data_IF_604126957161
#
_entry.id   IF_604126957161
#
_cell.length_a   1.000
_cell.length_b   1.000
_cell.length_c   1.000
_cell.angle_alpha   90.00
_cell.angle_beta   90.00
_cell.angle_gamma   90.00
#
_symmetry.space_group_name_H-M   'P 1'
#
loop_
_entity.id
_entity.type
_entity.pdbx_description
1 polymer ?
#
# COMPACT_ATOMS: atom_id res chain seq x y z
N UNK A 1 -6.33 -2.79 -3.13
CA UNK A 1 -6.24 -3.56 -2.06
C UNK A 1 -5.02 -4.70 -2.30
N UNK A 2 -4.43 -5.34 -1.98
CA UNK A 2 -3.40 -7.10 -1.95
C UNK A 2 -3.34 -7.56 -1.45
N UNK A 3 -3.93 -9.02 -1.68
CA UNK A 3 -3.90 -10.15 -0.88
C UNK A 3 -2.21 -10.84 -0.54
N UNK A 4 -2.52 -11.71 0.45
CA UNK A 4 -0.95 -12.20 0.52
C UNK A 4 -1.23 -13.48 -1.06
N UNK A 5 -2.24 -14.16 -1.21
CA UNK A 5 -2.34 -15.18 -2.34
C UNK A 5 -1.40 -14.33 -3.82
N UNK A 6 -2.50 -13.28 -4.12
CA UNK A 6 -1.49 -12.34 -4.77
C UNK A 6 -0.05 -11.74 -4.80
N UNK A 7 0.40 -11.80 -3.63
CA UNK A 7 1.85 -11.42 -3.34
C UNK A 7 2.61 -12.67 -3.70
N UNK A 8 2.21 -13.51 -3.33
CA UNK A 8 2.81 -14.46 -3.34
C UNK A 8 3.06 -15.32 -5.01
N UNK A 9 1.95 -15.20 -5.79
CA UNK A 9 2.33 -14.96 -7.09
C UNK A 9 2.98 -13.35 -8.02
N UNK A 10 3.48 -12.74 -6.93
CA UNK A 10 4.41 -11.47 -7.99
C UNK A 10 5.59 -12.21 -7.67
N UNK A 11 6.55 -11.54 -8.90
CA UNK A 11 7.85 -11.73 -9.04
C UNK A 11 8.32 -10.41 -7.81
N UNK A 12 9.84 -10.47 -7.93
CA UNK A 12 10.55 -9.60 -6.95
C UNK A 12 10.19 -8.36 -7.22
N UNK A 13 10.55 -8.17 -8.75
CA UNK A 13 10.36 -6.99 -9.61
C UNK A 13 8.59 -6.24 -9.76
N UNK A 14 8.07 -7.40 -9.30
CA UNK A 14 6.49 -7.14 -9.38
C UNK A 14 6.16 -6.99 -7.98
N UNK A 15 6.60 -6.82 -7.28
CA UNK A 15 6.38 -6.61 -5.47
C UNK A 15 6.96 -5.17 -5.38
N UNK A 16 7.88 -4.91 -5.90
CA UNK A 16 9.15 -3.62 -6.09
C UNK A 16 7.94 -2.86 -6.37
N UNK A 17 7.93 -2.80 -7.51
CA UNK A 17 6.89 -1.74 -8.37
C UNK A 17 5.49 -1.65 -7.71
N UNK A 18 5.03 -2.81 -7.03
CA UNK A 18 3.50 -2.54 -6.40
C UNK A 18 4.24 -1.47 -5.27
N UNK A 19 4.68 -2.11 -4.76
CA UNK A 19 5.23 -1.14 -3.35
C UNK A 19 5.57 0.31 -3.89
N UNK A 20 5.94 0.86 -4.61
CA UNK A 20 6.44 2.05 -5.08
C UNK A 20 4.87 2.92 -4.95
N UNK A 21 3.94 2.11 -5.98
CA UNK A 21 3.07 3.05 -6.22
C UNK A 21 2.00 2.66 -5.13
N UNK A 22 1.86 1.94 -4.24
CA UNK A 22 1.06 1.99 -2.83
C UNK A 22 1.92 3.33 -1.86
N UNK A 23 2.83 3.71 -2.39
CA UNK A 23 3.79 4.41 -1.42
C UNK A 23 3.20 6.02 -1.55
N UNK A 24 2.99 6.39 -3.28
CA UNK A 24 2.22 7.30 -3.96
C UNK A 24 0.89 7.38 -3.60
N UNK A 25 0.91 6.56 -3.64
CA UNK A 25 -1.16 6.84 -3.29
C UNK A 25 -1.06 7.15 -1.63
N UNK A 26 -0.67 6.39 -0.99
CA UNK A 26 -0.63 7.03 0.43
C UNK A 26 0.46 7.76 1.09
N UNK A 27 0.97 8.90 -0.07
CA UNK A 27 1.53 10.39 0.10
C UNK A 27 0.35 11.10 -0.17
N UNK A 28 0.08 10.61 -1.35
CA UNK A 28 -1.68 11.41 -1.95
C UNK A 28 -2.48 11.31 -0.67
N UNK A 29 -3.29 10.10 -0.05
CA UNK A 29 -3.59 10.12 1.15
C UNK A 29 -3.73 10.89 2.22
N UNK A 30 -2.25 10.97 2.59
CA UNK A 30 -1.52 12.04 3.52
C UNK A 30 -1.80 13.53 3.17
N UNK A 31 -1.40 14.06 1.98
CA UNK A 31 -1.77 15.39 1.65
C UNK A 31 -3.73 15.86 1.40
N UNK A 32 -4.01 15.19 1.24
CA UNK A 32 -5.68 15.08 1.59
C UNK A 32 -6.00 16.12 2.79
N UNK A 33 -5.56 14.54 3.73
CA UNK A 33 -5.83 14.60 5.12
C UNK A 33 -5.22 16.03 5.97
N UNK A 34 -3.95 16.52 5.42
CA UNK A 34 -3.26 17.32 5.93
C UNK A 34 -4.04 19.08 5.22
N UNK A 35 -4.64 19.00 4.31
CA UNK A 35 -5.44 20.29 3.72
C UNK A 35 -6.93 20.45 4.47
N UNK A 36 -7.28 19.20 5.90
CA UNK A 36 -8.51 19.66 7.01
C UNK A 36 -9.49 19.46 6.49
N UNK A 37 -9.79 18.67 5.44
CA UNK A 37 -10.61 17.57 4.94
C UNK A 37 -11.21 16.18 5.55
N UNK A 38 -12.00 15.53 6.10
CA UNK A 38 -12.21 14.61 6.54
C UNK A 38 -12.00 13.88 4.88
N UNK A 39 -11.36 12.51 5.36
CA UNK A 39 -10.62 11.87 4.22
C UNK A 39 -11.73 11.20 4.09
N UNK A 40 -12.15 11.46 2.24
CA UNK A 40 -12.96 11.14 1.28
C UNK A 40 -13.10 9.38 1.33
N UNK A 41 -11.68 8.72 2.00
CA UNK A 41 -11.25 7.69 2.04
C UNK A 41 -10.76 6.53 3.14
N UNK A 42 -10.99 7.33 4.18
CA UNK A 42 -10.51 6.43 5.61
C UNK A 42 -10.02 5.11 4.95
N UNK A 43 -11.34 4.54 4.87
CA UNK A 43 -10.63 3.17 4.35
C UNK A 43 -9.86 2.58 3.39
N UNK A 44 -9.57 3.43 2.38
CA UNK A 44 -8.51 3.34 1.37
C UNK A 44 -6.98 3.67 1.99
N UNK A 45 -6.96 4.61 3.52
CA UNK A 45 -5.86 4.79 3.88
C UNK A 45 -5.37 3.73 4.89
N UNK A 46 -6.22 3.58 5.25
CA UNK A 46 -6.31 2.21 6.36
C UNK A 46 -5.88 0.65 5.39
N UNK A 47 -6.64 0.51 3.57
CA UNK A 47 -6.60 -0.62 3.20
C UNK A 47 -4.70 -0.50 2.33
N UNK A 48 -4.47 0.53 1.59
CA UNK A 48 -3.12 1.08 1.41
C UNK A 48 -2.42 0.77 2.35
N UNK A 49 -2.16 1.26 3.73
CA UNK A 49 -1.09 0.89 4.55
C UNK A 49 -0.96 -0.81 4.95
N UNK A 50 -2.51 -1.11 5.13
CA UNK A 50 -2.12 -2.97 5.06
C UNK A 50 -1.33 -3.75 4.06
N UNK A 51 -1.92 -2.94 3.20
CA UNK A 51 -1.15 -3.47 1.78
C UNK A 51 0.20 -3.42 1.64
N UNK A 52 0.90 -2.11 1.63
CA UNK A 52 2.65 -2.05 2.24
C UNK A 52 2.66 -3.30 3.19
N UNK A 53 2.38 -2.87 4.06
CA UNK A 53 3.15 -3.76 5.44
C UNK A 53 3.24 -5.53 4.98
N UNK A 54 1.87 -5.98 3.94
CA UNK A 54 1.87 -7.10 3.62
C UNK A 54 3.30 -7.31 2.57
N UNK A 55 3.42 -6.83 1.87
CA UNK A 55 4.33 -6.61 0.53
C UNK A 55 5.59 -6.99 1.43
N UNK A 56 6.22 -5.93 2.42
CA UNK A 56 6.89 -5.96 3.34
C UNK A 56 7.05 -6.60 4.09
N UNK A 57 6.68 -7.90 5.06
CA UNK A 57 6.47 -8.68 5.38
C UNK A 57 6.86 -9.60 4.19
N UNK A 58 6.42 -9.78 3.10
CA UNK A 58 6.55 -11.27 2.52
C UNK A 58 8.50 -10.46 1.69
N UNK A 59 8.51 -9.44 1.64
CA UNK A 59 9.62 -9.34 0.96
C UNK A 59 11.26 -9.68 2.37
N UNK A 60 10.87 -9.85 3.22
CA UNK A 60 11.73 -9.68 4.40
C UNK A 60 11.65 -11.00 4.98
N UNK A 61 10.47 -11.95 4.90
CA UNK A 61 10.34 -13.18 5.09
C UNK A 61 10.65 -13.97 4.12
N UNK A 62 11.26 -14.09 2.90
CA UNK A 62 11.50 -14.86 1.83
C UNK A 62 12.72 -14.82 1.59
#
# INVERSE_FOLDING_TARGET
>A
YVSNREIAAMSAEAREARLLELQEELLQLRAEKSLGGTPASIGAYKATRRSIARLKTHMNNG
#
